data_IF_146963457231
#
_entry.id   IF_146963457231
#
_cell.length_a   1.000
_cell.length_b   1.000
_cell.length_c   1.000
_cell.angle_alpha   90.00
_cell.angle_beta   90.00
_cell.angle_gamma   90.00
#
_symmetry.space_group_name_H-M   'P 1'
#
loop_
_entity.id
_entity.type
_entity.pdbx_description
1 polymer ?
#
# COMPACT_ATOMS: atom_id res chain seq x y z
N UNK A 1 12.46 24.97 -18.23
CA UNK A 1 12.46 24.45 -17.05
C UNK A 1 12.52 22.76 -17.11
N UNK A 2 13.59 21.33 -17.43
CA UNK A 2 13.17 20.56 -17.82
C UNK A 2 12.15 19.79 -16.47
N UNK A 3 12.24 18.69 -16.47
CA UNK A 3 11.52 17.79 -15.63
C UNK A 3 12.07 17.48 -14.08
N UNK A 4 13.46 16.82 -14.74
CA UNK A 4 14.27 16.79 -13.49
C UNK A 4 15.11 18.34 -12.87
N UNK A 5 15.10 19.78 -13.20
CA UNK A 5 14.73 20.58 -12.59
C UNK A 5 14.27 20.84 -11.93
N UNK A 6 12.89 20.73 -12.72
CA UNK A 6 11.20 20.85 -11.71
C UNK A 6 11.70 19.69 -10.33
N UNK A 7 11.83 18.54 -10.14
CA UNK A 7 12.17 17.74 -9.26
C UNK A 7 13.33 18.56 -8.51
N UNK A 8 14.27 18.72 -8.74
CA UNK A 8 15.71 19.07 -7.82
C UNK A 8 14.48 20.37 -7.08
N UNK A 9 14.14 22.02 -7.76
CA UNK A 9 13.42 22.59 -7.41
C UNK A 9 12.65 22.21 -6.39
N UNK A 10 11.57 21.80 -6.60
CA UNK A 10 11.06 21.39 -5.65
C UNK A 10 11.24 20.40 -4.34
N UNK A 11 12.25 19.29 -4.86
CA UNK A 11 13.00 18.87 -3.55
C UNK A 11 13.55 20.26 -2.54
N UNK A 12 14.49 21.04 -2.80
CA UNK A 12 14.71 22.07 -2.82
C UNK A 12 13.66 23.14 -1.50
N UNK A 13 12.97 23.05 -2.46
CA UNK A 13 11.89 23.91 -1.53
C UNK A 13 11.00 23.32 -0.54
N UNK A 14 10.93 22.08 -0.82
CA UNK A 14 10.46 21.49 0.51
C UNK A 14 11.25 21.35 1.90
N UNK A 15 12.62 20.97 1.29
CA UNK A 15 13.84 21.02 2.61
C UNK A 15 13.75 22.44 3.35
N UNK A 16 13.77 23.36 2.10
CA UNK A 16 14.18 25.11 2.99
C UNK A 16 12.87 25.47 3.57
N UNK A 17 11.31 24.88 3.28
CA UNK A 17 10.25 25.15 3.87
C UNK A 17 9.87 24.37 5.17
N UNK A 18 11.02 23.12 5.44
CA UNK A 18 10.84 22.03 6.28
C UNK A 18 9.35 21.31 6.14
N UNK A 19 9.04 21.06 4.79
CA UNK A 19 7.96 20.88 4.54
C UNK A 19 8.53 18.90 4.25
N UNK A 20 9.81 18.39 4.52
CA UNK A 20 9.70 17.20 3.97
C UNK A 20 9.75 15.81 5.21
N UNK A 21 9.47 16.47 6.70
CA UNK A 21 8.78 15.79 7.64
C UNK A 21 7.18 15.70 7.49
N UNK A 22 6.90 16.46 7.59
CA UNK A 22 5.14 16.79 7.57
C UNK A 22 4.91 15.63 5.84
N UNK A 23 5.67 15.83 4.66
CA UNK A 23 5.02 15.26 3.25
C UNK A 23 5.23 13.84 3.77
N UNK A 24 6.66 13.30 4.58
CA UNK A 24 7.04 11.86 4.65
C UNK A 24 5.92 11.25 5.34
N UNK A 25 5.66 11.81 6.13
CA UNK A 25 4.22 11.05 7.56
C UNK A 25 3.06 10.90 6.52
N UNK A 26 2.40 12.07 5.34
CA UNK A 26 1.34 12.31 4.74
C UNK A 26 1.54 11.03 3.58
N UNK A 27 2.57 10.62 3.06
CA UNK A 27 2.86 9.82 2.19
C UNK A 27 2.72 8.52 2.52
N UNK A 28 3.32 7.54 4.01
CA UNK A 28 3.03 7.16 4.58
C UNK A 28 1.87 6.60 4.91
N UNK A 29 1.30 7.51 5.31
CA UNK A 29 -0.08 7.69 5.82
C UNK A 29 -1.04 7.43 4.87
N UNK A 30 -1.03 7.86 3.78
CA UNK A 30 -2.02 7.13 2.35
C UNK A 30 -1.58 6.08 2.22
N UNK A 31 0.08 5.24 1.88
CA UNK A 31 0.30 3.82 1.92
C UNK A 31 -0.37 3.11 2.98
N UNK A 32 -0.65 3.31 3.68
CA UNK A 32 -1.01 2.66 5.11
C UNK A 32 -2.62 3.23 5.37
N UNK A 33 -3.45 4.02 4.67
CA UNK A 33 -4.77 4.09 4.84
C UNK A 33 -5.30 3.67 3.78
N UNK A 34 -4.60 3.47 2.34
CA UNK A 34 -4.79 2.64 1.26
C UNK A 34 -5.23 1.30 1.84
N UNK A 35 -4.06 0.92 2.23
CA UNK A 35 -4.40 -0.58 3.05
C UNK A 35 -5.68 -1.05 3.94
N UNK A 36 -5.27 -0.07 4.46
CA UNK A 36 -6.51 -0.28 6.20
C UNK A 36 -7.91 0.10 5.64
N UNK A 37 -8.08 0.85 4.97
CA UNK A 37 -9.77 1.28 4.34
C UNK A 37 -10.55 0.55 4.21
N UNK A 38 -9.90 -0.15 2.98
CA UNK A 38 -10.55 -0.92 1.89
C UNK A 38 -11.07 0.10 0.52
N UNK A 39 -10.16 1.51 0.66
CA UNK A 39 -10.60 2.68 0.09
C UNK A 39 -9.01 2.77 -1.60
N UNK A 40 -8.87 1.43 -1.69
CA UNK A 40 -8.08 1.19 -2.92
C UNK A 40 -8.76 2.46 -4.04
N UNK A 41 -9.34 2.75 -4.08
CA UNK A 41 -9.96 4.04 -5.24
C UNK A 41 -9.82 5.34 -4.68
N UNK A 42 -9.93 5.88 -3.62
CA UNK A 42 -9.54 6.95 -3.44
C UNK A 42 -8.17 8.02 -2.99
N UNK A 43 -7.57 6.79 -2.03
CA UNK A 43 -6.23 7.11 -1.78
C UNK A 43 -5.41 6.34 -2.31
N UNK A 44 -4.50 7.72 -3.28
CA UNK A 44 -3.17 7.14 -4.02
C UNK A 44 -1.74 6.88 -3.35
N UNK A 45 -1.86 5.61 -2.49
CA UNK A 45 -1.09 4.89 -1.66
C UNK A 45 0.04 4.50 -2.67
N UNK A 46 0.26 3.53 -3.75
CA UNK A 46 0.76 3.12 -4.65
C UNK A 46 1.44 5.02 -5.46
N UNK A 47 0.94 5.95 -6.07
CA UNK A 47 1.61 7.23 -6.46
C UNK A 47 2.22 7.30 -5.40
N UNK A 48 1.73 7.45 -3.95
CA UNK A 48 2.64 8.20 -3.19
C UNK A 48 4.22 7.40 -2.61
N UNK A 49 4.37 5.92 -2.86
CA UNK A 49 5.25 5.13 -3.03
C UNK A 49 6.09 5.83 -4.02
N UNK A 50 5.57 5.99 -5.16
CA UNK A 50 6.57 6.78 -6.82
C UNK A 50 7.19 7.50 -5.88
N UNK A 51 6.10 8.83 -5.67
CA UNK A 51 6.54 10.07 -5.41
C UNK A 51 7.57 10.09 -4.20
N UNK A 52 7.28 9.23 -2.86
CA UNK A 52 8.53 8.98 -2.34
C UNK A 52 9.80 8.48 -2.95
N UNK A 53 10.18 7.54 -3.86
CA UNK A 53 11.75 6.71 -4.61
C UNK A 53 11.70 8.20 -5.47
N UNK A 54 11.04 9.03 -5.84
CA UNK A 54 11.39 10.12 -6.75
C UNK A 54 11.96 11.18 -5.99
N UNK A 55 11.32 12.05 -5.19
CA UNK A 55 11.67 12.65 -3.64
C UNK A 55 13.27 11.95 -2.84
N UNK A 56 13.41 10.87 -3.07
CA UNK A 56 14.40 10.04 -2.23
C UNK A 56 15.73 10.17 -3.18
N UNK A 57 15.50 10.41 -4.92
CA UNK A 57 16.33 10.08 -5.62
C UNK A 57 16.87 11.81 -5.44
N UNK A 58 15.98 13.19 -5.31
CA UNK A 58 15.91 14.04 -5.44
C UNK A 58 16.97 14.26 -4.16
N UNK A 59 16.89 13.56 -3.27
CA UNK A 59 17.85 13.80 -1.90
C UNK A 59 16.98 14.16 -0.92
N UNK A 60 15.66 14.55 -0.67
CA UNK A 60 14.89 15.28 0.27
C UNK A 60 14.83 13.94 1.35
N UNK A 61 15.38 12.30 1.17
CA UNK A 61 15.13 11.61 2.17
C UNK A 61 15.90 10.56 1.84
N UNK A 62 16.40 9.41 2.90
CA UNK A 62 17.31 8.24 2.40
C UNK A 62 16.30 7.28 1.98
N UNK A 63 16.58 6.50 0.92
CA UNK A 63 15.57 5.81 0.16
C UNK A 63 15.38 4.61 1.28
N UNK A 64 16.25 3.88 1.32
CA UNK A 64 16.07 2.67 2.69
C UNK A 64 15.01 3.43 3.68
N UNK A 65 15.21 4.44 4.43
CA UNK A 65 14.55 4.93 5.34
C UNK A 65 13.30 4.72 4.91
N UNK A 66 12.72 5.38 3.98
CA UNK A 66 11.38 5.79 3.50
C UNK A 66 10.97 4.55 2.57
N UNK A 67 11.63 2.97 2.00
CA UNK A 67 11.50 1.78 2.16
C UNK A 67 11.14 1.57 3.49
N UNK A 68 11.45 1.30 4.82
CA UNK A 68 11.41 0.71 5.69
C UNK A 68 10.36 1.10 6.21
N UNK A 69 9.75 2.46 6.15
CA UNK A 69 8.79 3.07 7.00
C UNK A 69 7.52 2.49 6.30
N UNK A 70 7.69 2.73 4.38
CA UNK A 70 6.40 2.57 3.48
C UNK A 70 6.06 0.96 3.65
N UNK A 71 7.20 -0.78 3.77
CA UNK A 71 6.94 -1.72 4.13
C UNK A 71 6.01 -1.89 5.71
N UNK A 72 6.75 -0.96 6.48
CA UNK A 72 5.90 -1.21 8.16
C UNK A 72 4.49 -0.50 7.79
N UNK A 73 4.66 0.10 6.73
CA UNK A 73 2.66 1.31 6.57
C UNK A 73 1.93 0.13 6.13
N UNK A 74 3.17 -0.38 4.76
CA UNK A 74 2.18 -1.50 4.12
C UNK A 74 1.25 -2.78 5.05
N UNK A 75 2.49 -3.09 5.94
CA UNK A 75 1.91 -4.51 6.60
C UNK A 75 1.35 -3.58 7.94
N UNK A 76 1.25 -3.12 8.20
CA UNK A 76 0.54 -2.39 9.56
C UNK A 76 -1.24 -2.13 8.81
N UNK A 77 -1.00 -1.48 7.86
CA UNK A 77 -2.72 -1.28 6.96
C UNK A 77 -3.37 -2.36 7.23
N UNK A 78 -2.41 -3.63 6.13
CA UNK A 78 -3.46 -4.35 5.68
C UNK A 78 -3.83 -5.11 7.08
N UNK A 79 -3.12 -5.18 8.21
CA UNK A 79 -2.92 -5.73 9.74
C UNK A 79 -4.74 -5.33 10.09
N UNK A 80 -4.65 -4.01 10.02
CA UNK A 80 -5.65 -2.72 10.53
C UNK A 80 -7.18 -4.05 9.50
N UNK A 81 -6.98 -4.28 8.45
CA UNK A 81 -7.99 -4.41 7.19
C UNK A 81 -8.25 -6.10 7.64
N UNK A 82 -7.11 -7.05 7.89
CA UNK A 82 -7.24 -7.61 8.91
C UNK A 82 -8.52 -8.23 9.84
N UNK A 83 -8.10 -7.12 11.07
CA UNK A 83 -8.63 -7.44 12.54
C UNK A 83 -10.23 -6.62 12.08
N UNK A 84 -10.69 -5.86 11.25
CA UNK A 84 -11.43 -5.44 10.85
C UNK A 84 -12.24 -6.33 10.31
N UNK A 85 -11.91 -7.62 9.01
CA UNK A 85 -12.75 -8.33 8.69
C UNK A 85 -13.09 -8.97 9.74
N UNK A 86 -11.85 -9.84 10.67
CA UNK A 86 -11.98 -10.74 11.72
C UNK A 86 -13.32 -9.94 12.67
N UNK A 87 -13.44 -8.64 13.05
CA UNK A 87 -14.20 -8.07 14.51
C UNK A 87 -15.03 -8.51 13.35
N UNK A 88 -15.59 -7.76 12.39
CA UNK A 88 -16.75 -6.71 11.90
C UNK A 88 -17.34 -7.75 10.83
N UNK A 89 -16.54 -8.92 9.81
CA UNK A 89 -17.31 -9.60 8.79
C UNK A 89 -18.28 -9.73 8.56
N UNK A 90 -19.03 -10.53 9.29
CA UNK A 90 -20.46 -10.92 9.44
C UNK A 90 -21.34 -9.50 9.17
N UNK A 91 -21.23 -8.46 9.66
CA UNK A 91 -21.75 -7.09 9.71
C UNK A 91 -21.65 -6.22 8.19
N UNK A 92 -19.86 -6.52 8.11
CA UNK A 92 -19.49 -5.83 6.46
C UNK A 92 -20.29 -6.58 5.48
N UNK A 93 -20.70 -7.51 4.96
CA UNK A 93 -21.58 -7.89 4.14
C UNK A 93 -22.93 -7.72 3.97
N UNK A 94 -23.66 -7.33 5.07
CA UNK A 94 -24.78 -6.97 4.90
C UNK A 94 -24.85 -4.84 5.51
N UNK A 95 -24.38 -4.23 5.69
CA UNK A 95 -23.92 -3.02 5.31
C UNK A 95 -23.78 -2.59 4.10
N UNK A 96 -23.87 -0.91 3.93
CA UNK A 96 -23.34 -0.47 2.99
C UNK A 96 -22.55 -0.70 2.07
N UNK A 97 -21.20 -0.66 2.52
CA UNK A 97 -19.75 -1.31 1.96
C UNK A 97 -19.97 -2.75 1.67
N UNK A 98 -20.65 -3.64 2.18
CA UNK A 98 -21.13 -5.32 1.70
C UNK A 98 -21.66 -5.01 0.48
N UNK A 99 -22.83 -4.16 0.19
CA UNK A 99 -23.51 -3.98 -0.99
C UNK A 99 -22.52 -3.01 -2.31
N UNK A 100 -21.82 -2.22 -1.81
CA UNK A 100 -20.81 -1.39 -2.69
C UNK A 100 -19.95 -2.46 -3.14
N UNK A 101 -19.00 -3.09 -2.11
CA UNK A 101 -18.09 -4.44 -3.04
C UNK A 101 -19.08 -4.71 -3.81
N UNK A 102 -20.21 -5.13 -3.54
CA UNK A 102 -21.09 -6.34 -4.49
C UNK A 102 -20.45 -7.90 -4.31
N UNK A 103 -21.59 -8.48 -4.71
CA UNK A 103 -21.34 -10.12 -4.40
C UNK A 103 -20.59 -10.73 -5.27
N UNK A 104 -20.38 -10.16 -6.43
CA UNK A 104 -19.62 -10.61 -7.42
C UNK A 104 -17.74 -10.54 -7.13
N UNK A 105 -17.71 -10.02 -6.81
CA UNK A 105 -15.85 -9.28 -5.94
C UNK A 105 -15.91 -10.06 -4.75
N UNK A 106 -16.87 -10.14 -4.05
CA UNK A 106 -16.81 -11.46 -2.57
C UNK A 106 -17.07 -12.22 -3.17
N UNK A 107 -17.16 -13.42 -4.02
CA UNK A 107 -17.25 -14.53 -4.23
C UNK A 107 -15.85 -14.65 -5.25
N UNK A 108 -15.71 -13.84 -5.90
CA UNK A 108 -13.89 -13.85 -6.54
C UNK A 108 -12.88 -13.81 -5.51
N UNK A 109 -12.86 -13.16 -4.73
CA UNK A 109 -11.65 -13.09 -3.73
C UNK A 109 -12.14 -13.85 -2.71
N UNK A 110 -12.91 -14.68 -2.51
CA UNK A 110 -13.42 -15.68 -1.15
C UNK A 110 -12.63 -17.16 -2.52
N UNK A 111 -13.05 -17.33 -3.72
CA UNK A 111 -12.75 -18.64 -4.66
C UNK A 111 -11.36 -18.30 -4.78
N UNK A 112 -10.38 -17.01 -4.99
CA UNK A 112 -9.12 -17.03 -5.04
C UNK A 112 -8.27 -17.50 -3.59
N UNK A 113 -8.83 -17.22 -2.62
CA UNK A 113 -8.51 -17.38 -0.92
C UNK A 113 -8.71 -18.77 -0.95
N UNK A 114 -9.50 -19.27 -1.30
CA UNK A 114 -9.83 -21.13 -1.43
C UNK A 114 -8.67 -21.45 -2.19
N UNK A 115 -8.66 -21.01 -3.08
CA UNK A 115 -7.68 -21.83 -4.27
C UNK A 115 -6.08 -21.48 -4.00
N UNK A 116 -5.85 -20.25 -3.27
CA UNK A 116 -4.06 -19.89 -3.12
C UNK A 116 -4.12 -20.15 -1.80
N UNK A 117 -4.77 -20.53 -0.52
CA UNK A 117 -4.77 -20.24 0.91
C UNK A 117 -3.85 -18.90 1.04
N UNK A 118 -2.26 -19.24 1.96
CA UNK A 118 -1.97 -17.75 1.94
C UNK A 118 -1.42 -17.32 0.62
N UNK A 119 -0.83 -17.82 -0.11
CA UNK A 119 -0.51 -17.71 -0.83
C UNK A 119 -1.40 -16.04 -1.75
N UNK A 120 -2.53 -16.15 -1.76
CA UNK A 120 -3.85 -15.66 -1.91
C UNK A 120 -3.22 -14.06 -1.31
N UNK A 121 -2.82 -13.85 -0.28
CA UNK A 121 -2.36 -12.85 0.44
C UNK A 121 -1.03 -11.81 -0.18
N UNK A 122 -0.69 -12.87 -0.90
CA UNK A 122 0.73 -12.62 -1.63
C UNK A 122 0.60 -12.33 -2.84
N UNK A 123 -0.15 -13.04 -4.04
CA UNK A 123 -0.77 -12.41 -4.96
C UNK A 123 -1.76 -11.42 -5.00
N UNK A 124 -2.38 -11.36 -4.21
CA UNK A 124 -3.61 -10.54 -4.35
C UNK A 124 -3.10 -9.04 -3.79
N UNK A 125 -1.94 -9.24 -3.52
CA UNK A 125 -1.09 -7.67 -3.62
C UNK A 125 -0.93 -6.72 -5.22
N UNK A 126 -0.79 -7.24 -6.06
CA UNK A 126 -0.48 -7.35 -7.13
C UNK A 126 -1.25 -6.76 -8.12
N UNK A 127 -2.86 -6.71 -7.36
CA UNK A 127 -4.48 -6.28 -7.90
C UNK A 127 -4.62 -5.70 -7.00
N UNK A 128 -5.36 -4.31 -7.56
CA UNK A 128 -5.24 -3.26 -6.87
C UNK A 128 -6.68 -3.30 -5.52
N UNK A 129 -7.68 -4.21 -6.61
CA UNK A 129 -8.92 -4.67 -6.05
C UNK A 129 -8.64 -6.00 -4.84
N UNK A 130 -8.06 -6.85 -5.14
CA UNK A 130 -7.56 -7.78 -4.61
C UNK A 130 -7.10 -7.70 -2.98
N UNK A 131 -5.79 -6.44 -3.25
CA UNK A 131 -5.02 -5.99 -1.97
C UNK A 131 -6.02 -5.41 -1.21
N UNK A 132 -6.84 -4.64 -1.06
CA UNK A 132 -7.79 -4.22 -0.46
C UNK A 132 -8.55 -5.08 0.37
N UNK A 133 -9.19 -5.99 -0.32
CA UNK A 133 -10.25 -7.14 0.11
C UNK A 133 -9.49 -8.43 0.51
N UNK A 134 -8.38 -8.81 0.13
CA UNK A 134 -7.94 -10.18 1.09
C UNK A 134 -7.59 -9.78 2.27
N UNK A 135 -7.25 -8.78 2.94
CA UNK A 135 -6.80 -8.86 4.18
C UNK A 135 -7.97 -9.02 5.08
N UNK A 136 -8.95 -8.14 4.63
CA UNK A 136 -10.46 -8.84 5.30
C UNK A 136 -10.99 -10.04 5.30
N UNK A 137 -11.00 -10.25 3.87
CA UNK A 137 -11.63 -12.05 3.82
C UNK A 137 -10.37 -13.14 4.73
N UNK A 138 -8.91 -12.60 5.12
CA UNK A 138 -8.33 -13.66 6.13
C UNK A 138 -8.54 -13.49 6.96
N UNK A 139 -9.17 -12.24 7.93
CA UNK A 139 -9.75 -12.15 8.75
C UNK A 139 -11.24 -12.77 9.05
N UNK A 140 -11.76 -12.99 8.13
CA UNK A 140 -13.33 -13.01 8.48
C UNK A 140 -13.29 -13.99 8.63
N UNK A 141 -12.41 -15.32 7.58
CA UNK A 141 -12.60 -16.55 7.23
C UNK A 141 -11.58 -16.95 8.65
N UNK A 142 -11.30 -16.36 9.69
CA UNK A 142 -10.18 -16.18 10.77
C UNK A 142 -8.66 -17.26 10.58
N UNK A 143 -8.23 -16.88 9.59
CA UNK A 143 -6.66 -17.11 9.08
C UNK A 143 -5.92 -16.68 10.13
N UNK A 144 -4.75 -18.52 10.72
CA UNK A 144 -4.10 -17.64 11.82
C UNK A 144 -3.58 -16.44 11.32
N UNK A 145 -3.21 -15.62 12.64
CA UNK A 145 -2.59 -14.36 11.87
C UNK A 145 -1.33 -14.13 11.77
N UNK A 146 -0.62 -15.19 12.60
CA UNK A 146 1.12 -15.63 12.28
C UNK A 146 0.96 -16.08 10.42
N UNK A 147 0.29 -16.88 9.92
CA UNK A 147 0.11 -16.97 8.76
C UNK A 147 -0.21 -15.81 7.85
N UNK A 148 -0.97 -15.42 7.99
CA UNK A 148 -1.35 -14.17 7.66
C UNK A 148 -0.49 -12.97 7.77
N UNK A 149 0.47 -12.68 8.32
CA UNK A 149 1.35 -11.54 8.36
C UNK A 149 2.17 -12.07 7.51
N UNK A 150 3.00 -13.30 7.79
CA UNK A 150 4.13 -13.96 6.87
C UNK A 150 3.91 -13.73 5.60
N UNK A 151 3.04 -13.79 5.06
CA UNK A 151 2.51 -13.59 3.46
C UNK A 151 2.14 -12.11 2.95
N UNK A 152 1.44 -11.70 4.28
CA UNK A 152 1.59 -9.74 4.02
C UNK A 152 2.60 -9.31 4.02
N UNK A 153 3.97 -9.84 5.18
CA UNK A 153 4.87 -9.05 4.94
C UNK A 153 5.91 -9.38 3.87
N UNK A 154 5.93 -10.69 2.87
CA UNK A 154 6.24 -11.18 1.80
C UNK A 154 6.21 -10.27 0.88
N UNK A 155 4.67 -10.21 0.78
CA UNK A 155 4.25 -9.11 -0.31
C UNK A 155 4.56 -7.73 -0.20
N UNK A 156 4.13 -7.12 0.90
CA UNK A 156 4.80 -5.59 1.50
C UNK A 156 6.19 -5.07 1.44
N UNK A 157 7.38 -6.26 1.57
CA UNK A 157 8.48 -6.21 1.12
C UNK A 157 8.70 -5.89 -0.25
N UNK A 158 8.24 -7.15 -0.62
CA UNK A 158 8.66 -7.11 -2.75
C UNK A 158 7.78 -5.69 -3.27
N UNK A 159 6.68 -5.77 -2.93
CA UNK A 159 5.91 -4.91 -3.58
C UNK A 159 6.22 -3.49 -3.66
N UNK A 160 6.28 -3.13 -1.83
CA UNK A 160 6.94 -1.91 -1.65
C UNK A 160 8.43 -1.18 -2.07
N UNK A 161 9.08 -2.58 -2.32
CA UNK A 161 10.75 -2.46 -3.11
C UNK A 161 10.30 -2.06 -4.58
N UNK A 162 9.66 -3.15 -5.21
CA UNK A 162 9.18 -2.58 -6.64
C UNK A 162 8.79 -1.11 -7.02
N UNK A 163 7.79 -0.53 -6.05
CA UNK A 163 7.16 0.80 -6.50
C UNK A 163 7.87 1.67 -6.43
N UNK A 164 8.54 1.44 -5.05
CA UNK A 164 9.55 3.13 -4.64
C UNK A 164 11.28 2.71 -5.28
N UNK A 165 11.65 1.91 -5.91
CA UNK A 165 12.49 1.77 -6.40
C UNK A 165 12.04 1.86 -8.29
N UNK A 166 11.18 1.53 -8.18
CA UNK A 166 10.29 2.59 -9.99
C UNK A 166 10.26 3.76 -9.80
N UNK A 167 9.98 4.24 -8.82
CA UNK A 167 10.00 5.83 -8.51
C UNK A 167 11.44 6.28 -8.73
N UNK A 168 12.04 6.11 -8.26
CA UNK A 168 13.78 6.30 -7.91
C UNK A 168 14.54 5.82 -9.41
N UNK A 169 14.42 4.96 -9.89
CA UNK A 169 14.74 4.61 -11.56
C UNK A 169 14.21 5.65 -12.21
N UNK A 170 12.98 5.65 -12.17
CA UNK A 170 12.58 6.53 -13.21
C UNK A 170 12.68 8.33 -12.77
N UNK A 171 13.19 8.85 -12.11
CA UNK A 171 13.75 9.98 -11.46
C UNK A 171 15.31 9.78 -12.37
N UNK A 172 15.71 9.05 -11.88
CA UNK A 172 17.32 8.46 -12.31
C UNK A 172 17.53 9.15 -13.83
N UNK A 173 16.49 7.60 -14.60
CA UNK A 173 16.52 8.20 -16.24
C UNK A 173 16.06 9.49 -16.85
N UNK A 174 15.21 10.25 -16.19
CA UNK A 174 14.99 11.59 -16.30
C UNK A 174 16.29 12.71 -16.51
N UNK A 175 17.29 12.36 -15.67
CA UNK A 175 18.68 13.17 -15.42
C UNK A 175 19.38 12.94 -15.82
N UNK A 176 19.98 11.84 -17.40
CA UNK A 176 20.45 11.69 -18.17
C UNK A 176 19.91 11.90 -19.16
#
# INVERSE_FOLDING_TARGET
MSISEWIHHTADSLVAHNLQIPLFILLIFFAFAEAAAFVGFVLPGETSLLIGGVLAHAGVWNVWVFLGAAIVGAIAGDSVGYEIGKHLGPRIKENAFGRFVGEKRWKLAQAIFDRYHGGAIFFGRAQALLRALVPALAGMNKVPYRQFLKWNAAGGIVFSTIVVFLGYEFANSLAT
#
